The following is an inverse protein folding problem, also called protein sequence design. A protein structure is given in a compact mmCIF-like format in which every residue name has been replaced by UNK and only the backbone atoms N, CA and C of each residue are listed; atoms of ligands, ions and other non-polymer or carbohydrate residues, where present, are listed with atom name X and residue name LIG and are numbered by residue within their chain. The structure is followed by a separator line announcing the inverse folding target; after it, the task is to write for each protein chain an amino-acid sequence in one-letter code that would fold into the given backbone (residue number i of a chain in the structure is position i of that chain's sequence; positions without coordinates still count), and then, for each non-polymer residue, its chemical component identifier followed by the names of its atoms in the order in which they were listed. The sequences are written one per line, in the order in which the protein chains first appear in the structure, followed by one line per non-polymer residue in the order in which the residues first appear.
data_IF_918862019332
#
_entry.id   IF_918862019332
#
_cell.length_a   1.000
_cell.length_b   1.000
_cell.length_c   1.000
_cell.angle_alpha   90.00
_cell.angle_beta   90.00
_cell.angle_gamma   90.00
#
_symmetry.space_group_name_H-M   'P 1'
#
loop_
_entity.id
_entity.type
_entity.pdbx_description
1 polymer ?
#
# COMPACT_ATOMS: atom_id res chain seq x y z
N UNK A 1 39.62 -42.09 -31.65
CA UNK A 1 39.52 -41.51 -30.39
C UNK A 1 39.00 -40.39 -30.86
N UNK A 2 38.25 -39.71 -30.85
CA UNK A 2 37.71 -38.54 -31.32
C UNK A 2 36.48 -38.12 -29.81
N UNK A 3 36.84 -37.87 -29.08
CA UNK A 3 35.24 -37.25 -28.05
C UNK A 3 36.35 -36.05 -27.50
N UNK A 4 35.04 -35.23 -26.85
CA UNK A 4 35.25 -33.38 -26.31
C UNK A 4 35.46 -32.76 -26.89
N UNK A 5 34.71 -32.18 -27.92
CA UNK A 5 34.94 -30.47 -27.78
C UNK A 5 33.47 -29.74 -28.62
N UNK A 6 32.13 -30.43 -27.44
CA UNK A 6 30.35 -29.57 -27.84
C UNK A 6 30.34 -30.30 -26.57
N UNK A 7 30.51 -29.38 -25.37
CA UNK A 7 29.95 -29.24 -24.03
C UNK A 7 30.38 -28.16 -23.45
N UNK A 8 30.35 -26.70 -24.36
CA UNK A 8 30.05 -25.22 -23.25
C UNK A 8 28.99 -24.25 -23.94
N UNK A 9 28.83 -24.55 -25.29
CA UNK A 9 28.01 -23.37 -26.33
C UNK A 9 26.27 -23.91 -25.75
N UNK A 10 25.84 -24.83 -24.97
CA UNK A 10 24.81 -25.30 -24.92
C UNK A 10 24.38 -24.54 -23.64
N UNK A 11 25.38 -24.61 -22.48
CA UNK A 11 24.83 -24.29 -21.52
C UNK A 11 24.98 -22.59 -20.68
N UNK A 12 25.58 -22.15 -21.91
CA UNK A 12 24.99 -20.63 -21.47
C UNK A 12 23.89 -19.87 -22.29
N UNK A 13 23.29 -20.38 -23.18
CA UNK A 13 22.03 -20.24 -23.91
C UNK A 13 20.86 -20.45 -22.75
N UNK A 14 20.74 -21.25 -21.36
CA UNK A 14 19.60 -21.87 -20.80
C UNK A 14 19.34 -21.10 -19.71
N UNK A 15 20.72 -19.98 -19.57
CA UNK A 15 20.83 -19.14 -18.45
C UNK A 15 19.77 -17.76 -18.92
N UNK A 16 20.24 -17.11 -20.04
CA UNK A 16 19.48 -16.16 -20.77
C UNK A 16 17.70 -16.25 -20.99
N UNK A 17 16.99 -17.18 -20.65
CA UNK A 17 16.07 -17.62 -20.51
C UNK A 17 14.44 -16.97 -19.85
N UNK A 18 15.51 -16.74 -18.88
CA UNK A 18 14.33 -16.36 -17.43
C UNK A 18 14.04 -15.03 -17.17
N UNK A 19 14.54 -13.77 -17.70
CA UNK A 19 14.72 -12.59 -17.77
C UNK A 19 13.22 -11.65 -18.09
N UNK A 20 12.08 -12.65 -17.80
CA UNK A 20 10.81 -11.82 -17.97
C UNK A 20 10.54 -11.76 -16.81
N UNK A 21 11.17 -10.39 -16.48
CA UNK A 21 11.08 -9.97 -15.19
C UNK A 21 9.72 -9.43 -14.90
N UNK A 22 9.46 -9.45 -13.52
CA UNK A 22 7.70 -9.23 -13.26
C UNK A 22 7.77 -7.55 -13.30
N UNK A 23 8.18 -6.91 -13.80
CA UNK A 23 8.21 -5.41 -13.89
C UNK A 23 6.93 -4.58 -13.51
N UNK A 24 5.93 -5.86 -14.86
CA UNK A 24 5.02 -5.25 -15.00
C UNK A 24 3.67 -5.07 -13.44
N UNK A 25 3.77 -5.46 -12.84
CA UNK A 25 3.02 -5.98 -11.65
C UNK A 25 3.29 -4.73 -10.75
N UNK A 26 4.72 -4.32 -10.52
CA UNK A 26 4.77 -3.05 -9.79
C UNK A 26 5.00 -1.65 -10.87
N UNK A 27 4.70 -1.97 -11.83
CA UNK A 27 4.71 -0.64 -12.80
C UNK A 27 3.26 -0.42 -12.38
N UNK A 28 2.22 -1.27 -12.81
CA UNK A 28 0.80 -1.38 -12.81
C UNK A 28 0.58 -0.82 -11.27
N UNK A 29 1.30 -0.92 -10.19
CA UNK A 29 0.71 -0.94 -8.85
C UNK A 29 1.26 0.97 -9.03
N UNK A 30 2.36 1.18 -9.36
CA UNK A 30 2.97 2.70 -9.18
C UNK A 30 1.67 3.75 -9.94
N UNK A 31 1.23 3.04 -11.08
CA UNK A 31 0.63 3.93 -12.05
C UNK A 31 -0.66 3.95 -11.46
N UNK A 32 -1.01 3.27 -10.73
CA UNK A 32 -2.23 3.20 -10.24
C UNK A 32 -2.24 3.88 -8.93
N UNK A 33 -1.25 4.13 -8.26
CA UNK A 33 -1.18 4.92 -7.37
C UNK A 33 -0.99 6.61 -7.60
N UNK A 34 -0.61 6.73 -8.77
CA UNK A 34 0.10 7.88 -9.29
C UNK A 34 -1.46 8.63 -10.22
N UNK A 35 -1.81 7.73 -10.92
CA UNK A 35 -2.98 8.24 -11.50
C UNK A 35 -3.76 9.56 -11.13
N UNK A 36 -3.84 9.45 -9.49
CA UNK A 36 -4.51 10.37 -8.63
C UNK A 36 -4.01 12.12 -8.75
N UNK A 37 -2.76 12.03 -8.79
CA UNK A 37 -1.93 13.23 -9.28
C UNK A 37 -2.17 13.77 -10.42
N UNK A 38 -2.54 13.03 -11.48
CA UNK A 38 -2.53 13.56 -12.67
C UNK A 38 -4.08 14.31 -12.88
N UNK A 39 -4.82 14.03 -12.45
CA UNK A 39 -6.67 14.16 -12.51
C UNK A 39 -7.40 15.19 -11.38
N UNK A 40 -7.72 16.16 -11.48
CA UNK A 40 -8.96 16.87 -10.86
C UNK A 40 -10.07 15.58 -11.15
N UNK A 41 -10.05 14.70 -10.56
CA UNK A 41 -11.62 13.95 -10.94
C UNK A 41 -11.69 13.55 -9.69
N UNK A 42 -12.90 14.34 -8.95
CA UNK A 42 -13.73 13.70 -7.64
C UNK A 42 -14.35 12.32 -7.88
N UNK A 43 -14.31 11.24 -6.59
CA UNK A 43 -14.75 10.07 -6.83
C UNK A 43 -16.17 10.18 -6.98
N UNK A 44 -16.65 9.68 -7.97
CA UNK A 44 -18.66 9.13 -7.86
C UNK A 44 -18.86 8.39 -7.02
N UNK A 45 -20.08 9.04 -6.34
CA UNK A 45 -20.71 7.95 -5.48
C UNK A 45 -20.95 6.86 -5.45
N UNK A 46 -20.91 5.61 -4.88
CA UNK A 46 -21.18 4.37 -4.50
C UNK A 46 -22.70 3.93 -5.02
N UNK A 47 -23.03 2.51 -5.60
CA UNK A 47 -23.96 1.59 -5.20
C UNK A 47 -23.71 0.66 -4.87
N UNK A 48 -24.38 -0.05 -4.29
CA UNK A 48 -24.03 -1.11 -3.33
C UNK A 48 -24.21 -2.71 -3.80
N UNK A 49 -24.41 -2.83 -4.72
CA UNK A 49 -24.41 -4.26 -5.60
C UNK A 49 -23.30 -4.97 -7.32
N UNK A 50 -23.11 -3.53 -7.57
CA UNK A 50 -22.07 -4.38 -8.78
C UNK A 50 -20.34 -4.35 -8.22
N UNK A 51 -20.18 -3.84 -6.74
CA UNK A 51 -18.56 -3.50 -6.85
C UNK A 51 -17.99 -4.36 -5.38
N UNK A 52 -17.89 -5.21 -6.08
CA UNK A 52 -16.84 -6.59 -5.18
C UNK A 52 -15.83 -6.75 -6.43
N UNK A 53 -15.77 -6.40 -7.89
CA UNK A 53 -14.72 -7.03 -8.77
C UNK A 53 -13.80 -5.73 -9.03
N UNK A 54 -14.37 -4.30 -8.52
CA UNK A 54 -13.57 -3.20 -8.71
C UNK A 54 -12.71 -2.50 -7.05
N UNK A 55 -12.79 -3.98 -6.42
CA UNK A 55 -11.81 -3.42 -4.78
C UNK A 55 -10.56 -3.80 -4.81
N UNK A 56 -9.26 -3.70 -6.24
CA UNK A 56 -8.18 -3.67 -6.16
C UNK A 56 -7.60 -2.18 -6.90
N UNK A 57 -8.31 -1.45 -7.44
CA UNK A 57 -7.70 0.45 -7.32
C UNK A 57 -6.90 0.86 -6.30
N UNK A 58 -6.04 0.74 -6.39
CA UNK A 58 -5.21 1.50 -5.16
C UNK A 58 -5.54 3.29 -5.00
N UNK A 59 -5.64 4.00 -6.43
CA UNK A 59 -6.10 4.96 -6.24
C UNK A 59 -7.92 5.06 -5.38
N UNK A 60 -8.84 4.33 -5.56
CA UNK A 60 -9.60 4.19 -5.12
C UNK A 60 -9.32 4.56 -3.33
N UNK A 61 -9.17 3.49 -3.16
CA UNK A 61 -8.65 2.88 -2.02
C UNK A 61 -8.33 3.70 -0.63
N UNK A 62 -6.82 4.37 -1.43
CA UNK A 62 -6.17 5.47 -0.72
C UNK A 62 -7.26 7.15 -0.89
N UNK A 63 -7.70 7.43 -1.95
CA UNK A 63 -9.21 8.42 -1.96
C UNK A 63 -10.17 8.08 -1.23
N UNK A 64 -10.77 7.00 -1.06
CA UNK A 64 -11.48 6.51 0.02
C UNK A 64 -11.22 6.46 1.29
N UNK A 65 -10.08 6.40 1.95
CA UNK A 65 -9.31 6.35 2.98
C UNK A 65 -9.22 7.78 3.62
N UNK A 66 -8.38 8.74 2.89
CA UNK A 66 -8.44 9.98 2.97
C UNK A 66 -10.28 10.50 2.96
N UNK A 67 -11.00 10.35 2.20
CA UNK A 67 -12.46 10.87 2.68
C UNK A 67 -13.10 10.18 3.96
N UNK A 68 -13.00 8.96 4.47
CA UNK A 68 -13.12 8.33 4.83
C UNK A 68 -12.91 9.17 6.13
N UNK A 69 -11.39 9.49 6.33
CA UNK A 69 -10.63 10.07 7.67
C UNK A 69 -10.99 12.22 7.98
N UNK A 70 -11.51 12.52 6.50
CA UNK A 70 -11.41 13.81 6.73
C UNK A 70 -13.53 14.17 7.47
N UNK A 71 -14.14 13.10 7.17
CA UNK A 71 -15.63 13.27 7.65
C UNK A 71 -15.50 13.30 9.46
N UNK A 72 -15.94 14.85 9.58
CA UNK A 72 -16.56 15.30 11.04
C UNK A 72 -17.46 14.28 11.62
N UNK A 73 -17.03 13.48 12.73
CA UNK A 73 -17.94 12.39 13.57
C UNK A 73 -19.29 13.37 14.07
N UNK A 74 -18.61 14.96 14.74
CA UNK A 74 -19.75 15.08 15.43
C UNK A 74 -20.61 15.93 14.61
N UNK A 75 -20.31 16.21 13.04
CA UNK A 75 -21.41 16.69 12.22
C UNK A 75 -22.63 15.63 11.92
N UNK A 76 -21.69 14.28 11.74
CA UNK A 76 -22.39 13.24 11.29
C UNK A 76 -23.43 12.33 12.62
N UNK A 77 -22.87 12.53 13.57
CA UNK A 77 -23.64 12.51 15.07
C UNK A 77 -24.51 13.36 15.72
N UNK A 78 -24.90 14.29 14.46
CA UNK A 78 -25.92 15.44 14.62
C UNK A 78 -26.71 14.83 14.01
N UNK A 79 -27.10 13.99 13.25
CA UNK A 79 -28.20 13.52 12.49
C UNK A 79 -29.03 12.98 13.22
N UNK A 80 -30.47 13.04 12.72
CA UNK A 80 -31.96 12.81 13.04
C UNK A 80 -31.33 11.31 13.27
N UNK A 81 -30.89 10.42 12.66
CA UNK A 81 -30.81 9.18 12.43
C UNK A 81 -29.20 8.63 12.82
N UNK A 82 -29.12 9.24 13.69
CA UNK A 82 -27.24 9.03 14.46
C UNK A 82 -27.23 7.75 14.50
N UNK A 83 -28.11 6.08 14.95
CA UNK A 83 -27.78 5.41 14.75
C UNK A 83 -27.56 4.77 13.57
N UNK A 84 -28.47 4.61 13.19
CA UNK A 84 -28.10 4.36 11.49
C UNK A 84 -26.67 5.10 10.81
N UNK A 85 -26.99 6.36 11.48
CA UNK A 85 -25.68 6.99 10.58
C UNK A 85 -23.79 6.73 10.97
N UNK A 86 -24.06 6.29 12.28
CA UNK A 86 -23.02 5.82 12.62
C UNK A 86 -22.69 4.27 12.53
N UNK A 87 -23.80 3.71 12.59
CA UNK A 87 -23.41 1.89 12.04
C UNK A 87 -23.06 1.83 10.69
N UNK A 88 -23.53 2.98 9.59
CA UNK A 88 -22.98 2.79 8.18
C UNK A 88 -21.20 3.26 7.87
N UNK A 89 -20.98 3.87 9.11
CA UNK A 89 -20.24 4.57 9.12
C UNK A 89 -18.98 3.64 9.66
N UNK A 90 -19.12 3.07 10.51
CA UNK A 90 -18.29 2.02 11.06
C UNK A 90 -18.24 0.86 9.98
N UNK A 91 -19.14 0.19 9.43
CA UNK A 91 -19.24 -0.72 8.36
C UNK A 91 -18.01 0.13 6.80
N UNK A 92 -18.55 1.32 6.62
CA UNK A 92 -17.10 1.51 5.63
C UNK A 92 -16.03 1.98 6.29
N UNK A 93 -15.67 1.70 7.52
CA UNK A 93 -14.54 2.17 7.90
C UNK A 93 -13.77 0.62 7.75
N UNK A 94 -14.78 -0.58 7.98
CA UNK A 94 -14.21 -1.85 8.19
C UNK A 94 -14.30 -2.52 6.96
N UNK A 95 -15.03 -1.88 5.58
CA UNK A 95 -14.64 -2.04 4.44
C UNK A 95 -13.46 -2.01 3.56
N UNK A 96 -13.15 -0.53 4.26
CA UNK A 96 -11.62 0.15 4.41
C UNK A 96 -10.77 -0.80 4.76
N UNK A 97 -10.84 -1.38 6.04
CA UNK A 97 -9.59 -2.00 6.30
C UNK A 97 -9.07 -3.47 6.00
N UNK A 98 -10.65 -3.99 5.36
CA UNK A 98 -10.72 -5.35 5.19
C UNK A 98 -9.90 -4.99 3.32
N UNK A 99 -9.98 -4.46 2.76
CA UNK A 99 -9.29 -3.58 1.49
C UNK A 99 -8.08 -3.29 1.71
N UNK A 100 -7.27 -2.77 2.70
CA UNK A 100 -5.86 -1.89 2.91
C UNK A 100 -5.45 -3.67 3.65
N UNK A 101 -5.82 -4.07 4.33
CA UNK A 101 -5.37 -5.75 4.34
C UNK A 101 -5.32 -6.65 3.25
N UNK A 102 -6.05 -6.48 2.61
CA UNK A 102 -5.78 -7.35 1.39
C UNK A 102 -4.84 -7.18 0.27
N UNK A 103 -4.49 -5.44 0.43
CA UNK A 103 -3.61 -4.72 -0.62
C UNK A 103 -2.22 -5.10 -0.12
N UNK A 104 -2.10 -5.40 1.57
CA UNK A 104 -0.64 -6.05 2.04
C UNK A 104 -0.11 -7.48 1.43
N UNK A 105 -0.88 -8.57 0.92
CA UNK A 105 -0.80 -9.58 0.28
C UNK A 105 0.39 -9.26 -1.18
N UNK A 106 -0.79 -8.21 -1.96
CA UNK A 106 0.05 -7.75 -3.08
C UNK A 106 1.70 -7.28 -3.23
N UNK A 107 1.84 -6.46 -1.88
CA UNK A 107 2.55 -5.74 -1.64
C UNK A 107 3.72 -6.62 -1.34
N UNK A 108 3.43 -7.81 -0.75
CA UNK A 108 4.33 -8.65 0.29
C UNK A 108 5.14 -9.00 -1.15
N UNK A 109 4.11 -9.73 -1.79
CA UNK A 109 4.48 -10.45 -2.96
C UNK A 109 5.43 -9.58 -4.08
N UNK A 110 5.26 -8.27 -4.15
CA UNK A 110 6.13 -7.77 -5.43
C UNK A 110 7.40 -7.30 -4.53
N UNK A 111 7.13 -7.02 -3.25
CA UNK A 111 8.49 -7.24 -2.55
C UNK A 111 9.47 -8.30 -2.20
N UNK A 112 8.98 -9.41 -2.73
CA UNK A 112 9.80 -10.86 -2.73
C UNK A 112 10.28 -10.67 -3.93
N UNK A 113 9.66 -10.59 -4.71
CA UNK A 113 9.46 -10.38 -6.39
C UNK A 113 11.00 -9.53 -6.92
N UNK A 114 11.03 -7.96 -6.31
CA UNK A 114 11.78 -7.11 -6.70
C UNK A 114 12.82 -7.41 -5.73
N UNK A 115 13.07 -7.95 -4.55
CA UNK A 115 14.32 -8.88 -3.80
C UNK A 115 15.00 -9.85 -4.72
N UNK A 116 14.30 -11.19 -4.92
CA UNK A 116 14.76 -12.18 -5.82
C UNK A 116 15.34 -11.56 -7.51
N UNK A 117 15.08 -10.72 -7.80
CA UNK A 117 15.57 -9.71 -8.71
C UNK A 117 17.01 -9.47 -8.47
N UNK A 118 17.08 -8.35 -7.68
CA UNK A 118 17.74 -7.94 -6.98
C UNK A 118 18.64 -8.66 -6.83
N UNK A 119 18.56 -10.20 -5.86
CA UNK A 119 19.66 -10.79 -5.65
C UNK A 119 20.54 -12.08 -7.10
N UNK A 120 19.69 -11.91 -7.85
CA UNK A 120 20.04 -12.60 -9.16
C UNK A 120 21.18 -11.46 -10.15
N UNK A 121 20.79 -10.12 -10.26
CA UNK A 121 21.64 -8.72 -10.72
C UNK A 121 23.12 -9.12 -9.64
N UNK A 122 22.59 -9.17 -8.15
CA UNK A 122 23.64 -9.54 -7.51
C UNK A 122 24.79 -10.28 -7.70
N UNK A 123 24.44 -11.96 -8.07
CA UNK A 123 25.08 -13.09 -8.55
C UNK A 123 25.30 -12.87 -9.64
N UNK A 124 24.88 -12.20 -10.79
CA UNK A 124 25.34 -11.92 -12.52
C UNK A 124 26.54 -10.68 -11.77
N UNK A 125 26.84 -9.60 -11.01
CA UNK A 125 27.52 -8.85 -10.57
C UNK A 125 28.89 -9.64 -10.18
N UNK A 126 28.45 -10.89 -9.15
CA UNK A 126 29.50 -11.81 -8.61
C UNK A 126 30.73 -12.61 -10.11
N UNK A 127 29.60 -13.15 -10.87
CA UNK A 127 30.10 -13.49 -11.87
C UNK A 127 31.30 -12.70 -12.59
N UNK A 128 30.28 -12.04 -13.25
CA UNK A 128 30.65 -10.70 -14.20
C UNK A 128 32.61 -10.40 -13.25
N UNK A 129 32.75 -10.28 -12.42
CA UNK A 129 33.67 -9.79 -11.74
C UNK A 129 34.76 -10.70 -11.08
N UNK A 130 34.11 -11.99 -10.88
CA UNK A 130 35.26 -13.66 -11.81
C UNK A 130 35.76 -13.38 -12.64
N UNK A 131 34.94 -13.34 -14.09
CA UNK A 131 35.39 -13.66 -15.34
C UNK A 131 36.60 -12.18 -15.81
N UNK A 132 36.39 -10.59 -15.29
CA UNK A 132 37.36 -9.89 -14.99
C UNK A 132 38.31 -10.27 -14.63
N UNK A 133 38.57 -10.82 -13.25
CA UNK A 133 40.12 -10.87 -12.79
C UNK A 133 40.58 -12.43 -13.82
N UNK A 134 39.60 -13.51 -14.18
CA UNK A 134 40.41 -14.28 -14.74
C UNK A 134 40.92 -13.95 -16.15
N UNK A 135 40.14 -12.78 -16.80
CA UNK A 135 40.54 -12.19 -18.49
C UNK A 135 41.97 -11.23 -18.12
N UNK A 136 42.07 -10.65 -17.19
CA UNK A 136 43.16 -9.54 -17.10
C UNK A 136 44.04 -10.92 -16.87
N UNK A 137 43.79 -12.13 -16.18
CA UNK A 137 45.40 -13.29 -15.69
C UNK A 137 45.80 -13.62 -16.97
N UNK A 138 44.63 -13.95 -17.73
CA UNK A 138 45.15 -14.39 -19.09
C UNK A 138 45.26 -13.73 -20.33
N UNK A 139 45.49 -12.10 -19.88
CA UNK A 139 45.55 -11.28 -21.11
C UNK A 139 44.22 -11.42 -22.37
N UNK A 140 43.03 -11.89 -21.76
CA UNK A 140 41.52 -12.02 -22.92
C UNK A 140 41.21 -10.73 -22.67
N UNK A 141 41.76 -9.61 -23.80
CA UNK A 141 40.95 -8.61 -23.88
C UNK A 141 38.97 -8.68 -24.52
N UNK A 142 38.91 -9.31 -25.14
CA UNK A 142 37.38 -9.58 -25.49
C UNK A 142 36.65 -10.23 -23.77
N UNK A 143 37.22 -11.10 -23.18
CA UNK A 143 36.77 -11.47 -22.22
C UNK A 143 36.79 -9.94 -21.27
N UNK A 144 37.37 -9.31 -20.84
CA UNK A 144 37.80 -8.41 -20.01
C UNK A 144 37.09 -7.63 -20.87
N UNK A 145 36.66 -6.85 -21.53
CA UNK A 145 35.92 -5.79 -21.93
C UNK A 145 33.54 -6.54 -22.16
N UNK A 146 34.07 -7.73 -22.13
CA UNK A 146 32.81 -8.23 -22.03
C UNK A 146 32.24 -8.31 -20.58
N UNK A 147 32.92 -8.91 -19.50
CA UNK A 147 32.93 -9.15 -18.27
C UNK A 147 32.71 -7.44 -17.39
N UNK A 148 33.22 -6.60 -18.45
CA UNK A 148 33.14 -4.87 -17.83
C UNK A 148 32.21 -4.59 -18.35
N UNK A 149 31.16 -4.83 -19.06
CA UNK A 149 29.82 -4.49 -19.83
C UNK A 149 28.81 -5.04 -18.81
N UNK A 150 29.09 -6.18 -18.76
CA UNK A 150 28.31 -7.76 -17.97
C UNK A 150 28.07 -7.02 -16.04
N UNK A 151 29.01 -6.74 -16.03
CA UNK A 151 29.38 -5.56 -14.24
C UNK A 151 28.62 -4.53 -14.75
N UNK A 152 28.19 -3.22 -15.57
CA UNK A 152 27.79 -2.82 -15.67
C UNK A 152 26.00 -2.39 -15.96
N UNK A 153 25.91 -4.05 -16.63
CA UNK A 153 24.37 -4.21 -16.52
C UNK A 153 23.80 -4.55 -15.36
N UNK A 154 24.37 -5.85 -14.67
CA UNK A 154 24.61 -5.92 -13.89
C UNK A 154 24.15 -4.75 -12.25
N UNK A 155 25.03 -4.11 -12.52
CA UNK A 155 25.33 -2.86 -10.90
C UNK A 155 23.59 -2.00 -11.69
N UNK A 156 23.53 -1.32 -12.95
CA UNK A 156 22.05 -0.77 -13.80
C UNK A 156 20.99 -1.70 -12.88
N UNK A 157 20.80 -2.83 -13.00
CA UNK A 157 19.67 -3.21 -12.61
C UNK A 157 19.46 -3.54 -11.18
N UNK A 158 20.75 -3.59 -9.76
CA UNK A 158 20.98 -3.61 -8.33
C UNK A 158 20.25 -2.19 -7.98
N UNK A 159 20.74 -0.89 -8.82
CA UNK A 159 20.22 0.20 -8.55
C UNK A 159 18.41 0.45 -8.89
N UNK A 160 18.44 -0.35 -10.23
CA UNK A 160 17.05 -0.11 -10.36
C UNK A 160 16.15 -0.85 -9.28
N UNK A 161 16.50 -2.07 -9.10
CA UNK A 161 15.65 -2.90 -8.03
C UNK A 161 15.81 -1.78 -6.67
N UNK A 162 16.51 -1.08 -6.26
CA UNK A 162 17.35 -0.23 -4.66
C UNK A 162 15.66 0.99 -5.38
N UNK A 163 15.69 1.20 -6.16
CA UNK A 163 14.92 2.37 -6.46
C UNK A 163 13.47 1.84 -6.03
N UNK A 164 13.02 0.71 -6.59
CA UNK A 164 12.08 -0.47 -6.75
C UNK A 164 11.54 -0.57 -5.54
N UNK A 165 12.26 -0.99 -4.64
CA UNK A 165 12.51 -1.54 -2.52
C UNK A 165 11.35 -0.38 -1.93
N UNK A 166 12.48 0.89 -2.39
CA UNK A 166 12.38 2.14 -1.82
C UNK A 166 10.75 2.84 -2.26
N UNK A 167 10.39 2.99 -3.47
CA UNK A 167 8.93 3.19 -3.88
C UNK A 167 7.99 2.57 -3.14
N UNK A 168 8.15 0.94 -3.13
CA UNK A 168 6.99 -0.27 -2.35
C UNK A 168 7.35 0.16 -1.35
N UNK A 169 8.06 0.23 -0.74
CA UNK A 169 7.86 0.62 0.82
C UNK A 169 7.28 2.09 1.37
N UNK A 170 7.31 2.91 0.66
CA UNK A 170 6.62 4.39 0.41
C UNK A 170 5.25 4.02 0.37
N UNK A 171 4.89 3.18 -0.24
CA UNK A 171 3.30 2.46 -0.71
C UNK A 171 3.11 2.18 0.63
N UNK A 172 3.85 1.14 1.07
CA UNK A 172 3.50 0.04 2.27
C UNK A 172 3.28 1.33 3.72
N UNK A 173 3.93 2.34 3.77
CA UNK A 173 3.65 3.15 4.65
C UNK A 173 3.12 4.06 4.77
N UNK A 174 2.55 4.31 3.59
CA UNK A 174 1.26 5.20 3.19
C UNK A 174 0.01 4.20 3.91
N UNK A 175 -0.09 2.71 3.21
CA UNK A 175 -1.17 1.65 3.20
C UNK A 175 -1.74 1.87 5.15
N UNK A 176 -0.25 1.36 5.75
CA UNK A 176 0.42 1.37 7.07
C UNK A 176 -0.41 2.53 8.23
N UNK A 177 -0.25 3.31 7.56
CA UNK A 177 -0.71 4.93 8.55
C UNK A 177 -2.08 5.06 8.51
N UNK A 178 -2.85 4.81 7.20
CA UNK A 178 -4.40 4.60 7.04
C UNK A 178 -4.89 3.38 7.56
N UNK A 179 -4.38 2.54 7.63
CA UNK A 179 -5.18 1.29 8.56
C UNK A 179 -4.71 1.32 9.95
N UNK A 180 -3.75 1.51 10.48
CA UNK A 180 -3.68 1.98 11.99
C UNK A 180 -4.68 3.37 12.25
N UNK A 181 -4.83 4.88 11.93
CA UNK A 181 -5.51 5.49 11.76
C UNK A 181 -7.23 5.14 11.87
N UNK A 182 -7.26 4.55 11.09
CA UNK A 182 -8.71 4.13 10.60
C UNK A 182 -9.40 2.81 11.58
N UNK A 183 -8.49 1.95 12.00
CA UNK A 183 -8.58 1.01 12.82
C UNK A 183 -8.81 1.12 14.44
N UNK A 184 -7.88 2.49 14.74
CA UNK A 184 -8.44 3.13 16.08
C UNK A 184 -9.65 3.84 16.12
N UNK A 185 -9.57 4.45 14.96
CA UNK A 185 -11.00 5.11 15.38
C UNK A 185 -12.14 4.29 15.23
N UNK A 186 -12.46 3.28 14.19
CA UNK A 186 -13.59 2.54 13.91
C UNK A 186 -13.21 1.77 15.37
N UNK A 187 -12.57 1.30 15.41
CA UNK A 187 -12.86 0.38 17.23
C UNK A 187 -12.93 1.13 18.45
N UNK A 188 -12.55 2.26 18.55
CA UNK A 188 -12.97 3.49 19.48
C UNK A 188 -15.06 3.50 19.60
N UNK A 189 -15.13 3.99 18.38
CA UNK A 189 -16.43 4.10 18.29
C UNK A 189 -17.46 3.01 18.34
N UNK A 190 -16.92 1.96 17.87
CA UNK A 190 -17.58 0.95 17.99
C UNK A 190 -17.68 0.27 19.59
N UNK A 191 -16.64 0.09 20.10
CA UNK A 191 -16.66 0.10 21.38
C UNK A 191 -17.37 1.03 22.37
N UNK A 192 -17.51 2.20 21.69
CA UNK A 192 -18.41 3.27 22.55
C UNK A 192 -19.91 4.00 21.96
N UNK A 193 -20.15 2.80 21.19
CA UNK A 193 -21.44 2.82 20.05
C UNK A 193 -22.73 3.10 21.07
N UNK A 194 -23.30 2.71 22.07
CA UNK A 194 -23.93 2.77 22.76
C UNK A 194 -24.21 3.98 23.75
N UNK A 195 -23.24 4.32 24.11
CA UNK A 195 -23.01 5.45 25.23
C UNK A 195 -23.07 6.53 23.97
N UNK A 196 -22.42 6.82 23.12
CA UNK A 196 -22.23 7.74 22.37
C UNK A 196 -23.94 8.15 21.76
N UNK A 197 -24.61 7.19 21.44
CA UNK A 197 -25.83 7.00 20.89
C UNK A 197 -26.98 7.38 22.04
N UNK A 198 -27.16 7.07 23.01
CA UNK A 198 -27.73 7.18 24.16
C UNK A 198 -27.57 8.83 24.70
N UNK A 199 -25.75 9.59 25.17
CA UNK A 199 -26.12 10.15 26.07
C UNK A 199 -25.34 11.55 24.75
N UNK A 200 -25.59 11.11 23.74
CA UNK A 200 -24.84 12.43 22.57
C UNK A 200 -25.76 14.16 23.05
N UNK A 201 -26.50 14.06 22.87
CA UNK A 201 -27.80 15.28 23.75
C UNK A 201 -27.09 15.84 24.34
N UNK A 202 -26.98 15.17 25.70
CA UNK A 202 -26.16 15.47 26.81
C UNK A 202 -24.52 15.50 26.96
N UNK A 203 -24.16 15.42 26.08
CA UNK A 203 -22.92 15.58 25.96
C UNK A 203 -22.70 17.17 25.09
N UNK A 204 -23.90 17.32 24.47
CA UNK A 204 -23.64 18.81 23.96
C UNK A 204 -23.26 19.99 25.14
N UNK A 205 -22.83 20.85 24.96
CA UNK A 205 -22.31 22.15 26.33
C UNK A 205 -23.46 22.56 26.58
N UNK A 206 -24.53 22.71 25.57
CA UNK A 206 -25.36 24.09 25.73
C UNK A 206 -26.53 23.09 26.27
N UNK A 207 -26.66 22.21 26.08
CA UNK A 207 -28.34 21.13 26.55
C UNK A 207 -27.83 20.87 28.16
N UNK A 208 -26.68 20.62 28.21
CA UNK A 208 -25.93 20.52 29.77
C UNK A 208 -26.04 22.30 30.39
N UNK A 209 -25.93 23.27 29.55
CA UNK A 209 -26.08 24.59 30.17
C UNK A 209 -27.46 24.59 30.69
N UNK A 210 -28.29 24.19 29.62
CA UNK A 210 -29.65 24.77 29.82
C UNK A 210 -30.47 23.92 30.92
N UNK A 211 -30.13 22.37 30.85
CA UNK A 211 -30.23 21.61 32.08
C UNK A 211 -30.07 22.23 33.25
N UNK A 212 -28.74 22.64 33.28
CA UNK A 212 -28.66 23.24 34.97
C UNK A 212 -29.47 24.38 35.13
N UNK A 213 -29.73 25.57 34.23
CA UNK A 213 -30.22 26.47 34.02
C UNK A 213 -31.83 26.35 34.82
N UNK A 214 -32.17 25.31 34.60
CA UNK A 214 -33.87 24.59 34.62
C UNK A 214 -33.64 23.72 35.31
N UNK A 215 -32.38 23.13 36.13
CA UNK A 215 -32.42 22.65 37.58
C UNK A 215 -31.83 23.32 38.84
N UNK A 216 -31.66 24.45 38.58
CA UNK A 216 -31.87 26.15 39.26
C UNK A 216 -33.22 26.53 39.22
N UNK A 217 -33.80 26.84 38.32
CA UNK A 217 -34.90 27.18 38.08
C UNK A 217 -35.93 26.58 39.21
N UNK A 218 -36.13 25.15 39.09
CA UNK A 218 -36.95 24.05 39.68
C UNK A 218 -36.64 24.16 40.95
N UNK A 219 -35.30 24.40 41.27
CA UNK A 219 -34.71 24.50 42.84
C UNK A 219 -35.58 25.62 43.55
N UNK A 220 -35.15 26.76 43.06
CA UNK A 220 -36.06 27.99 43.19
C UNK A 220 -37.38 28.15 43.55
N UNK A 221 -38.05 27.48 42.50
CA UNK A 221 -39.67 27.55 42.95
C UNK A 221 -40.39 26.42 43.73
N UNK A 222 -39.48 25.61 43.92
CA UNK A 222 -40.06 24.26 44.87
C UNK A 222 -39.78 24.95 46.59
N UNK A 223 -39.39 25.66 46.45
CA UNK A 223 -39.62 27.30 47.78
C UNK A 223 -40.32 27.76 48.40
#
# INVERSE_FOLDING_TARGET
MKLKKISISVFLVLIFGTWTFSFGSFISLMEEHFSLARGNQSPTTFSSTAQREKNTDLRFLFAESERFLSQDINLLLGASDRETTLENYLIDGENILSSLNYLESSLINEESTITSTRNTCETQLNQANTLYSTSINSNDENGFLSSVESAKEARTCIAEQHVNLASLQALRNKRDRYAQIIDARVSYLRNNQDLIIRHYDILKPQLLSNLYKISVDLEQSSL
#
